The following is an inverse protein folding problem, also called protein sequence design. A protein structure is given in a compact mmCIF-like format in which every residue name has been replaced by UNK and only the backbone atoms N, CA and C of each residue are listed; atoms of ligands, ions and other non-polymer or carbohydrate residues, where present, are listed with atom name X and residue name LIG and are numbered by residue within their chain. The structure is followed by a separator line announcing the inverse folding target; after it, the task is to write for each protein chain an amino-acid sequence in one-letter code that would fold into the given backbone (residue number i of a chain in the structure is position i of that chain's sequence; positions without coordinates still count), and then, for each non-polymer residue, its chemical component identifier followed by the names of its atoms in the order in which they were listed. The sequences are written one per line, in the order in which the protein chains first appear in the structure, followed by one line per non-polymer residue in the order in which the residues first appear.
data_IF_934521212399
#
_entry.id   IF_934521212399
#
_cell.length_a   1.000
_cell.length_b   1.000
_cell.length_c   1.000
_cell.angle_alpha   90.00
_cell.angle_beta   90.00
_cell.angle_gamma   90.00
#
_symmetry.space_group_name_H-M   'P 1'
#
loop_
_entity.id
_entity.type
_entity.pdbx_description
1 polymer ?
#
# COMPACT_ATOMS: atom_id res chain seq x y z
N UNK A 1 -20.35 0.13 -7.58
CA UNK A 1 -18.95 0.02 -7.84
C UNK A 1 -18.00 0.73 -8.72
N UNK A 2 -17.71 2.30 -7.80
CA UNK A 2 -17.30 3.31 -8.68
C UNK A 2 -15.61 2.93 -9.67
N UNK A 3 -15.50 1.54 -10.26
CA UNK A 3 -14.26 1.13 -10.84
C UNK A 3 -14.81 0.69 -12.33
N UNK A 4 -13.86 0.70 -12.80
CA UNK A 4 -13.73 0.43 -14.61
C UNK A 4 -12.71 -0.87 -14.14
N UNK A 5 -12.79 -2.10 -14.69
CA UNK A 5 -12.95 -3.08 -14.70
C UNK A 5 -11.44 -3.36 -15.54
N UNK A 6 -10.81 -2.43 -16.54
CA UNK A 6 -9.56 -2.35 -17.20
C UNK A 6 -8.95 -1.16 -16.01
N UNK A 7 -9.28 -0.46 -15.52
CA UNK A 7 -8.53 0.22 -14.70
C UNK A 7 -8.08 -0.14 -13.29
N UNK A 8 -8.33 -1.23 -13.07
CA UNK A 8 -7.18 -2.34 -12.25
C UNK A 8 -5.71 -2.76 -12.67
N UNK A 9 -4.98 -2.01 -11.80
CA UNK A 9 -3.78 -2.66 -11.64
C UNK A 9 -3.13 -3.32 -10.43
N UNK A 10 -2.22 -4.34 -11.21
CA UNK A 10 -1.50 -5.18 -10.12
C UNK A 10 -0.09 -5.20 -10.14
N UNK A 11 1.06 -5.69 -9.39
CA UNK A 11 2.42 -5.37 -9.19
C UNK A 11 2.95 -3.97 -9.57
N UNK A 12 4.15 -3.81 -9.87
CA UNK A 12 4.51 -2.36 -9.50
C UNK A 12 5.83 -2.52 -8.14
N UNK A 13 5.81 -3.19 -7.64
CA UNK A 13 6.42 -3.02 -6.40
C UNK A 13 7.80 -4.11 -6.36
N UNK A 14 8.20 -4.23 -7.66
CA UNK A 14 9.32 -5.71 -7.57
C UNK A 14 9.56 -6.37 -6.27
N UNK A 15 8.06 -6.93 -5.76
CA UNK A 15 8.25 -7.62 -4.67
C UNK A 15 8.37 -7.19 -2.99
N UNK A 16 8.90 -5.54 -2.86
CA UNK A 16 9.27 -5.07 -2.17
C UNK A 16 8.02 -4.58 -0.75
N UNK A 17 7.63 -5.15 -0.24
CA UNK A 17 6.37 -4.19 0.77
C UNK A 17 6.85 -2.89 0.85
N UNK A 18 5.95 -1.93 1.32
CA UNK A 18 6.51 -0.34 2.29
C UNK A 18 7.18 -0.79 3.31
N UNK A 19 8.41 -0.02 3.45
CA UNK A 19 9.19 0.10 4.33
C UNK A 19 8.83 1.82 5.17
N UNK A 20 8.87 1.54 6.48
CA UNK A 20 8.74 3.06 7.19
C UNK A 20 9.27 4.29 6.70
N UNK A 21 10.26 3.83 6.18
CA UNK A 21 11.24 5.72 6.06
C UNK A 21 11.03 5.59 4.40
N UNK A 22 10.29 5.01 3.64
CA UNK A 22 10.26 4.83 2.02
C UNK A 22 8.71 6.54 1.73
N UNK A 23 8.14 6.50 2.29
CA UNK A 23 7.62 7.63 2.24
C UNK A 23 7.85 8.74 2.58
N UNK A 24 8.66 8.75 3.07
CA UNK A 24 9.22 10.43 4.25
C UNK A 24 10.36 10.28 3.20
N UNK A 25 11.04 10.05 2.59
CA UNK A 25 12.21 10.03 1.71
C UNK A 25 11.74 10.30 0.55
N UNK A 26 10.85 9.91 -0.26
CA UNK A 26 9.90 9.87 -1.50
C UNK A 26 9.21 11.20 -1.11
N UNK A 27 9.03 11.98 -0.44
CA UNK A 27 8.56 13.46 -0.29
C UNK A 27 9.55 14.05 -0.05
N UNK A 28 10.76 13.90 0.50
CA UNK A 28 11.89 14.50 0.69
C UNK A 28 12.89 15.37 -0.67
N UNK A 29 12.89 13.74 -1.20
CA UNK A 29 13.22 13.82 -2.75
C UNK A 29 12.24 14.62 -3.85
N UNK A 30 10.97 14.39 -3.81
CA UNK A 30 10.50 14.96 -4.53
C UNK A 30 10.08 16.76 -4.16
N UNK A 31 10.47 17.34 -3.11
CA UNK A 31 10.79 18.88 -2.67
C UNK A 31 11.61 19.04 -3.58
N UNK A 32 12.87 18.42 -3.48
CA UNK A 32 14.61 18.92 -3.96
C UNK A 32 14.07 18.65 -5.56
N UNK A 33 13.58 17.71 -6.38
CA UNK A 33 13.49 17.23 -7.94
C UNK A 33 12.44 17.79 -8.74
N UNK A 34 11.41 17.52 -7.90
CA UNK A 34 9.82 16.84 -8.76
C UNK A 34 9.94 15.87 -9.13
N UNK A 35 10.95 14.84 -9.01
CA UNK A 35 11.24 13.41 -10.07
C UNK A 35 11.44 11.99 -8.75
N UNK A 36 10.18 11.42 -9.29
CA UNK A 36 10.55 9.90 -8.76
C UNK A 36 10.68 8.84 -9.52
N UNK A 37 11.28 9.06 -10.92
CA UNK A 37 11.43 8.87 -12.09
C UNK A 37 12.88 8.14 -12.32
N UNK A 38 13.95 9.41 -11.75
CA UNK A 38 15.16 9.03 -11.99
C UNK A 38 15.87 8.31 -11.01
N UNK A 39 15.89 6.99 -11.06
CA UNK A 39 16.54 5.90 -9.95
C UNK A 39 17.49 6.05 -9.56
N UNK A 40 18.55 6.89 -10.55
CA UNK A 40 19.92 6.90 -10.13
C UNK A 40 20.14 7.82 -9.25
N UNK A 41 19.41 9.07 -9.39
CA UNK A 41 19.69 10.04 -8.19
C UNK A 41 19.17 9.89 -6.64
N UNK A 42 17.82 8.61 -6.88
CA UNK A 42 17.31 8.39 -5.38
C UNK A 42 18.84 7.45 -5.18
N UNK A 43 19.07 5.94 -6.20
CA UNK A 43 20.23 5.35 -5.16
C UNK A 43 21.09 6.18 -4.58
N UNK A 44 21.66 6.97 -5.11
CA UNK A 44 22.77 7.68 -5.18
C UNK A 44 22.63 8.74 -3.51
N UNK A 45 21.66 9.11 -3.21
CA UNK A 45 21.51 10.44 -2.41
C UNK A 45 20.49 8.95 -1.17
N UNK A 46 19.83 7.69 -1.32
CA UNK A 46 18.76 7.02 -0.28
C UNK A 46 19.73 5.91 0.09
N UNK A 47 20.71 5.60 -0.73
CA UNK A 47 21.61 4.48 -0.42
C UNK A 47 20.50 3.33 -0.90
N UNK A 48 19.47 3.29 -1.63
CA UNK A 48 18.43 1.97 -2.02
C UNK A 48 19.01 1.67 -3.33
N UNK A 49 18.40 0.23 -3.72
CA UNK A 49 19.07 -0.39 -4.64
C UNK A 49 18.07 -0.16 -5.94
N UNK A 50 18.32 -0.43 -7.12
CA UNK A 50 17.45 0.28 -8.25
C UNK A 50 16.02 -0.15 -8.23
N UNK A 51 15.68 -1.57 -7.71
CA UNK A 51 13.96 -2.37 -7.45
C UNK A 51 13.42 -1.75 -6.02
N UNK A 52 14.53 -1.23 -5.32
CA UNK A 52 13.89 -0.39 -4.27
C UNK A 52 13.57 0.62 -4.57
N UNK A 53 14.56 1.43 -5.58
CA UNK A 53 14.09 2.72 -5.62
C UNK A 53 12.60 2.88 -6.41
N UNK A 54 12.17 1.78 -7.22
CA UNK A 54 11.34 1.60 -8.12
C UNK A 54 9.87 1.39 -7.07
N UNK A 55 10.04 0.67 -6.12
CA UNK A 55 9.24 0.19 -5.44
C UNK A 55 9.15 1.63 -4.18
N UNK A 56 10.06 2.08 -3.98
CA UNK A 56 9.96 3.41 -3.03
C UNK A 56 8.67 4.29 -3.91
N UNK A 57 8.94 4.64 -5.11
CA UNK A 57 8.22 5.47 -6.34
C UNK A 57 6.77 4.51 -6.05
N UNK A 58 6.62 3.44 -6.33
CA UNK A 58 5.39 2.64 -6.45
C UNK A 58 4.64 2.96 -5.35
N UNK A 59 5.26 3.02 -4.07
CA UNK A 59 4.56 2.94 -3.15
C UNK A 59 3.94 4.51 -2.65
N UNK A 60 5.27 5.76 -3.20
CA UNK A 60 4.34 7.21 -2.76
C UNK A 60 3.30 7.13 -3.85
N UNK A 61 3.10 6.75 -5.10
CA UNK A 61 2.18 7.16 -5.67
C UNK A 61 0.82 6.40 -5.54
N UNK A 62 1.00 4.95 -4.81
CA UNK A 62 0.00 3.65 -4.29
C UNK A 62 -0.85 4.75 -3.41
N UNK A 63 0.18 5.06 -2.48
CA UNK A 63 -0.67 5.48 -0.99
C UNK A 63 -1.42 7.17 -1.57
N UNK A 64 -1.57 7.90 -3.02
CA UNK A 64 -1.80 8.89 -3.29
C UNK A 64 -0.61 10.09 -2.51
N UNK A 65 0.25 9.71 -2.03
CA UNK A 65 1.11 11.08 -1.29
C UNK A 65 2.09 11.64 -2.13
N UNK A 66 2.32 11.16 -3.83
CA UNK A 66 2.70 11.68 -4.66
C UNK A 66 1.95 11.24 -5.77
N UNK A 67 1.97 12.19 -6.41
CA UNK A 67 1.35 12.23 -7.91
C UNK A 67 2.30 12.10 -9.18
N UNK A 68 1.68 11.73 -9.87
CA UNK A 68 2.90 11.92 -11.44
C UNK A 68 1.93 12.75 -12.67
N UNK A 69 2.48 14.18 -12.97
CA UNK A 69 1.99 14.26 -13.90
C UNK A 69 2.07 13.91 -15.27
N UNK A 70 1.51 13.56 -16.23
CA UNK A 70 1.58 12.67 -16.82
C UNK A 70 2.40 13.52 -18.45
N UNK A 71 1.40 14.90 -18.36
CA UNK A 71 1.87 15.75 -19.18
C UNK A 71 3.29 16.41 -19.08
N UNK A 72 3.89 16.72 -17.94
CA UNK A 72 4.82 17.38 -17.78
C UNK A 72 6.43 16.15 -17.52
N UNK A 73 5.86 15.15 -16.95
CA UNK A 73 6.49 14.06 -16.71
C UNK A 73 7.05 14.29 -15.08
N UNK A 74 6.87 15.02 -14.68
CA UNK A 74 6.80 15.51 -12.96
C UNK A 74 6.19 15.03 -12.02
N UNK A 75 6.80 14.61 -10.88
CA UNK A 75 5.56 14.23 -9.81
C UNK A 75 5.88 15.41 -8.73
N UNK A 76 4.95 15.73 -7.81
CA UNK A 76 4.12 16.56 -6.82
C UNK A 76 3.50 15.84 -5.86
N UNK A 77 3.85 16.79 -4.47
CA UNK A 77 3.56 15.82 -2.90
C UNK A 77 1.62 16.33 -3.09
N UNK A 78 0.83 15.47 -3.00
CA UNK A 78 -0.75 15.93 -2.79
C UNK A 78 -0.81 16.62 -1.42
N UNK A 79 -2.16 17.42 -1.65
CA UNK A 79 -2.56 18.19 -0.40
C UNK A 79 -2.52 16.96 1.29
N UNK A 80 -2.68 16.15 0.87
CA UNK A 80 -2.48 14.93 1.67
C UNK A 80 -1.35 14.71 2.88
N UNK A 81 -0.62 14.29 1.40
CA UNK A 81 1.41 14.37 1.53
C UNK A 81 2.04 15.27 2.44
N UNK A 82 1.11 16.85 1.78
CA UNK A 82 2.07 17.87 1.98
C UNK A 82 1.37 18.36 4.03
N UNK A 83 0.35 17.50 4.29
CA UNK A 83 -0.30 17.84 5.84
C UNK A 83 0.41 16.83 6.15
N UNK A 84 0.49 15.56 5.65
CA UNK A 84 0.99 14.30 6.94
C UNK A 84 3.17 14.51 6.70
N UNK A 85 3.37 15.15 5.56
CA UNK A 85 5.30 15.23 5.80
C UNK A 85 5.68 16.32 5.79
N UNK A 86 4.65 17.67 6.20
CA UNK A 86 5.09 19.19 6.69
C UNK A 86 5.34 19.52 7.78
N UNK A 87 5.51 20.57 8.08
CA UNK A 87 6.38 21.26 9.13
C UNK A 87 5.74 20.55 10.52
N UNK A 88 4.25 20.96 10.50
CA UNK A 88 3.62 20.21 11.76
C UNK A 88 3.18 19.24 11.80
N UNK A 89 3.19 18.33 10.39
CA UNK A 89 2.88 16.80 10.12
C UNK A 89 3.65 15.84 11.11
N UNK A 90 3.20 14.34 10.62
CA UNK A 90 3.57 13.08 11.29
C UNK A 90 5.04 12.69 10.22
N UNK A 91 5.97 13.64 10.51
CA UNK A 91 7.09 13.38 9.11
C UNK A 91 7.69 11.95 9.54
N UNK A 92 7.59 11.25 10.92
CA UNK A 92 7.69 9.75 11.03
C UNK A 92 7.17 8.45 10.90
N UNK A 93 5.65 9.18 10.84
CA UNK A 93 4.64 8.00 11.04
C UNK A 93 4.68 7.12 12.51
N UNK A 94 4.38 8.29 12.93
CA UNK A 94 4.26 7.76 14.72
C UNK A 94 3.19 7.97 15.37
N UNK A 95 2.08 8.59 14.59
CA UNK A 95 0.93 8.34 14.88
C UNK A 95 -0.15 7.32 14.45
N UNK A 96 -1.17 6.64 14.83
CA UNK A 96 -1.99 5.76 14.59
C UNK A 96 -2.99 5.98 13.52
N UNK A 97 -3.63 6.70 13.65
CA UNK A 97 -4.42 7.63 12.86
C UNK A 97 -3.61 8.21 11.41
N UNK A 98 -2.14 8.04 11.22
CA UNK A 98 -1.47 8.96 10.27
C UNK A 98 -1.44 7.38 8.92
N UNK A 99 -1.12 6.54 9.95
CA UNK A 99 -0.91 4.97 9.56
C UNK A 99 -2.43 4.51 8.62
N UNK A 100 -2.95 4.59 9.62
CA UNK A 100 -4.79 4.36 9.16
C UNK A 100 -4.82 5.05 7.82
N UNK A 101 -4.92 6.77 7.68
CA UNK A 101 -5.00 6.99 6.57
C UNK A 101 -4.10 6.37 5.27
N UNK A 102 -3.12 6.27 5.19
CA UNK A 102 -1.91 5.65 4.30
C UNK A 102 -2.62 4.74 3.77
N UNK A 103 -2.83 3.52 4.83
CA UNK A 103 -3.72 2.42 5.01
C UNK A 103 -4.82 2.97 3.62
N UNK A 104 -5.65 3.37 4.22
CA UNK A 104 -7.23 3.83 3.73
C UNK A 104 -6.94 4.56 2.02
N UNK A 105 -5.69 4.90 1.45
CA UNK A 105 -5.86 5.95 0.62
C UNK A 105 -5.16 4.82 -0.48
N UNK A 106 -4.41 3.96 0.21
CA UNK A 106 -3.51 2.62 -0.35
C UNK A 106 -4.76 2.11 -0.83
N UNK A 107 -5.54 1.23 0.08
CA UNK A 107 -6.57 0.45 -0.37
C UNK A 107 -7.63 0.83 -1.34
N UNK A 108 -8.23 2.18 -1.20
CA UNK A 108 -8.55 2.76 -1.82
C UNK A 108 -8.61 3.21 -3.64
N UNK A 109 -7.09 3.03 -3.98
CA UNK A 109 -6.21 3.11 -4.93
C UNK A 109 -6.12 1.79 -6.08
N UNK A 110 -7.03 1.24 -6.49
CA UNK A 110 -7.55 0.06 -7.29
C UNK A 110 -6.65 0.49 -8.73
N UNK A 111 -6.48 1.35 -9.08
CA UNK A 111 -5.80 2.15 -10.26
C UNK A 111 -4.01 1.68 -9.96
N UNK A 112 -3.75 1.14 -8.72
CA UNK A 112 -2.31 1.33 -8.34
C UNK A 112 -1.96 -0.22 -7.80
N UNK A 113 -3.08 -0.38 -7.15
CA UNK A 113 -3.43 -1.67 -6.30
C UNK A 113 -4.00 -2.66 -5.96
N UNK A 114 -5.12 -3.32 -6.93
CA UNK A 114 -6.18 -3.75 -7.22
C UNK A 114 -5.91 -4.81 -6.22
N UNK A 115 -4.93 -5.88 -5.81
CA UNK A 115 -5.23 -6.85 -5.29
C UNK A 115 -5.42 -6.06 -3.76
N UNK A 116 -5.24 -5.16 -3.02
CA UNK A 116 -5.29 -4.56 -1.77
C UNK A 116 -6.68 -4.40 -1.80
N UNK A 117 -7.25 -3.34 -2.80
CA UNK A 117 -8.54 -2.71 -2.95
C UNK A 117 -9.17 -4.22 -2.71
N UNK A 118 -9.06 -5.40 -3.64
CA UNK A 118 -10.07 -6.90 -3.58
C UNK A 118 -9.88 -7.16 -2.02
N UNK A 119 -8.83 -7.05 -1.70
CA UNK A 119 -8.80 -8.09 -0.29
C UNK A 119 -9.71 -7.11 1.22
N UNK A 120 -9.58 -5.81 0.87
CA UNK A 120 -10.56 -5.04 2.16
C UNK A 120 -11.62 -4.29 1.62
N UNK A 121 -11.98 -4.57 0.28
CA UNK A 121 -13.11 -4.25 -0.04
C UNK A 121 -14.21 -4.67 -0.90
N UNK A 122 -13.85 -6.11 -1.61
CA UNK A 122 -14.24 -6.87 -2.18
C UNK A 122 -14.56 -8.27 -1.58
N UNK A 123 -13.64 -8.48 -1.38
CA UNK A 123 -13.37 -9.90 -0.12
C UNK A 123 -14.04 -10.33 0.61
N UNK A 124 -15.43 -11.04 0.52
CA UNK A 124 -16.11 -11.29 1.19
C UNK A 124 -15.83 -12.15 2.79
N UNK A 125 -15.17 -12.91 2.61
CA UNK A 125 -14.70 -13.71 4.18
C UNK A 125 -13.67 -13.24 5.11
N UNK A 126 -13.34 -13.89 5.98
CA UNK A 126 -12.37 -12.98 6.98
C UNK A 126 -11.39 -14.36 6.95
N UNK A 127 -11.46 -15.13 6.81
CA UNK A 127 -10.02 -16.11 6.56
C UNK A 127 -10.01 -16.92 5.11
N UNK A 128 -8.67 -17.13 5.01
CA UNK A 128 -7.75 -17.92 3.85
C UNK A 128 -6.84 -18.73 4.10
N UNK A 129 -6.42 -19.42 2.94
CA UNK A 129 -4.98 -20.07 2.38
C UNK A 129 -4.80 -18.80 1.34
N UNK A 130 -3.61 -18.71 1.18
CA UNK A 130 -3.18 -18.55 -0.20
C UNK A 130 -3.53 -19.17 -1.28
N UNK A 131 -3.97 -20.22 -1.86
CA UNK A 131 -4.49 -21.26 -3.13
C UNK A 131 -6.10 -20.37 -2.59
N UNK A 132 -6.92 -20.37 -1.49
CA UNK A 132 -7.94 -20.05 -1.28
C UNK A 132 -8.62 -18.60 -1.99
N UNK A 133 -7.34 -17.65 -1.53
CA UNK A 133 -7.27 -16.59 -1.76
C UNK A 133 -6.64 -16.08 -3.44
N UNK A 134 -5.99 -16.92 -3.97
CA UNK A 134 -6.08 -16.54 -5.49
C UNK A 134 -6.60 -16.86 -6.19
N UNK A 135 -7.86 -18.21 -5.95
CA UNK A 135 -8.70 -18.55 -6.59
C UNK A 135 -10.01 -18.11 -6.82
N UNK A 136 -9.99 -17.15 -5.15
CA UNK A 136 -10.81 -16.18 -5.21
C UNK A 136 -11.00 -14.99 -6.31
N UNK A 137 -9.56 -14.23 -6.43
CA UNK A 137 -9.61 -13.06 -6.84
C UNK A 137 -9.62 -13.14 -8.33
N UNK A 138 -9.19 -14.41 -8.83
CA UNK A 138 -9.67 -14.68 -10.10
C UNK A 138 -11.00 -14.79 -10.78
N UNK A 139 -11.71 -15.78 -9.48
CA UNK A 139 -13.41 -15.19 -9.81
C UNK A 139 -14.20 -14.45 -9.58
N UNK A 140 -13.42 -13.04 -9.40
CA UNK A 140 -13.75 -12.07 -9.10
C UNK A 140 -13.41 -11.42 -10.35
N UNK A 141 -12.11 -11.31 -11.15
CA UNK A 141 -11.64 -10.52 -12.41
C UNK A 141 -12.32 -11.42 -13.49
N UNK A 142 -12.58 -12.95 -13.59
CA UNK A 142 -13.60 -13.10 -14.63
C UNK A 142 -15.26 -12.41 -14.36
N UNK A 143 -15.71 -12.12 -13.33
CA UNK A 143 -16.83 -12.06 -12.90
C UNK A 143 -17.08 -10.70 -13.24
N UNK A 144 -15.61 -9.49 -13.39
CA UNK A 144 -15.73 -8.10 -13.39
C UNK A 144 -15.29 -8.29 -15.21
N UNK A 145 -15.39 -9.11 -15.67
CA UNK A 145 -14.71 -9.31 -17.42
C UNK A 145 -13.38 -8.67 -17.41
N UNK A 146 -12.70 -8.62 -16.68
CA UNK A 146 -11.13 -7.93 -16.64
C UNK A 146 -10.61 -8.05 -17.85
N UNK A 147 -10.32 -7.35 -18.56
CA UNK A 147 -10.21 -7.32 -20.33
C UNK A 147 -8.41 -8.17 -20.59
N UNK A 148 -7.70 -7.60 -18.94
CA UNK A 148 -6.37 -8.72 -19.04
C UNK A 148 -5.88 -8.76 -17.69
N UNK A 149 -6.22 -10.18 -17.30
CA UNK A 149 -6.36 -10.24 -15.74
C UNK A 149 -4.95 -11.03 -15.74
N UNK A 150 -4.08 -10.86 -14.73
CA UNK A 150 -2.89 -10.99 -14.46
C UNK A 150 -2.76 -12.79 -13.97
N UNK A 151 -2.06 -13.29 -14.75
CA UNK A 151 -1.65 -14.56 -13.90
C UNK A 151 -1.51 -15.02 -12.67
N UNK A 152 -1.74 -16.52 -12.32
CA UNK A 152 -1.47 -17.18 -10.79
C UNK A 152 -0.30 -16.99 -10.28
N UNK A 153 1.03 -16.62 -11.24
CA UNK A 153 2.75 -16.16 -10.55
C UNK A 153 2.12 -14.59 -10.10
N UNK A 154 2.11 -13.82 -10.67
CA UNK A 154 1.72 -12.41 -10.62
C UNK A 154 0.85 -12.22 -9.27
N UNK A 155 0.06 -13.09 -9.36
CA UNK A 155 -1.33 -12.68 -8.37
C UNK A 155 -0.41 -13.24 -6.96
N UNK A 156 0.37 -13.92 -7.07
CA UNK A 156 0.65 -14.50 -5.71
C UNK A 156 2.38 -14.06 -5.22
N UNK A 157 2.83 -13.17 -6.52
CA UNK A 157 3.86 -12.28 -5.96
C UNK A 157 3.46 -11.38 -5.01
N UNK A 158 2.01 -10.79 -5.75
CA UNK A 158 1.10 -9.57 -5.14
C UNK A 158 0.83 -10.04 -3.40
N UNK A 159 -0.05 -10.95 -3.39
CA UNK A 159 0.18 -12.09 -2.76
C UNK A 159 0.70 -11.73 -1.29
N UNK A 160 1.80 -11.98 -2.01
CA UNK A 160 3.11 -12.64 -0.72
C UNK A 160 3.67 -11.17 -0.44
N UNK A 161 3.89 -9.83 -1.05
CA UNK A 161 4.44 -8.85 -0.75
C UNK A 161 3.22 -7.91 -0.01
N UNK A 162 1.57 -8.35 -0.15
CA UNK A 162 0.31 -7.36 1.00
C UNK A 162 0.92 -8.15 2.18
N UNK A 163 0.74 -9.71 2.00
CA UNK A 163 0.94 -9.98 3.63
C UNK A 163 2.36 -10.21 4.20
N UNK A 164 3.29 -9.93 3.62
CA UNK A 164 4.58 -9.09 3.67
C UNK A 164 4.29 -7.39 4.43
N UNK A 165 3.19 -6.72 4.28
CA UNK A 165 2.43 -5.72 4.68
C UNK A 165 1.87 -5.49 5.87
N UNK A 166 0.87 -6.67 6.24
CA UNK A 166 0.35 -6.58 7.35
C UNK A 166 0.13 -7.84 8.27
N UNK A 167 0.66 -8.96 7.61
CA UNK A 167 1.04 -10.14 8.54
C UNK A 167 2.40 -10.31 9.28
N UNK A 168 2.25 -10.06 10.59
CA UNK A 168 3.47 -10.24 11.42
C UNK A 168 3.48 -11.52 11.96
N UNK A 169 4.06 -12.83 10.84
CA UNK A 169 4.04 -14.23 11.29
C UNK A 169 4.95 -14.33 12.59
N UNK A 170 4.92 -15.31 13.55
CA UNK A 170 5.33 -15.84 14.65
C UNK A 170 7.00 -16.21 14.40
N UNK A 171 6.70 -16.62 13.15
CA UNK A 171 8.38 -16.95 12.28
C UNK A 171 9.20 -15.87 12.04
N UNK A 172 8.64 -14.40 11.67
CA UNK A 172 9.03 -13.43 11.62
C UNK A 172 10.07 -12.49 12.97
N UNK A 173 8.76 -13.05 14.04
CA UNK A 173 9.36 -12.45 14.98
C UNK A 173 10.98 -12.47 15.46
N UNK A 174 11.71 -14.31 15.41
CA UNK A 174 12.69 -14.99 15.60
C UNK A 174 13.35 -15.11 14.80
N UNK A 175 13.88 -13.91 13.24
CA UNK A 175 14.50 -13.86 12.45
C UNK A 175 15.07 -12.36 13.07
N UNK A 176 16.01 -11.79 13.46
CA UNK A 176 16.48 -10.78 13.47
C UNK A 176 15.62 -9.36 13.48
N UNK A 177 15.11 -8.60 14.42
CA UNK A 177 14.51 -7.41 14.30
C UNK A 177 15.22 -6.25 13.47
N UNK A 178 16.23 -6.34 13.32
CA UNK A 178 17.32 -5.40 12.57
C UNK A 178 17.15 -5.62 10.69
N UNK A 179 17.19 -6.57 10.20
CA UNK A 179 17.00 -6.87 8.82
C UNK A 179 15.67 -6.95 8.31
N UNK A 180 14.16 -6.82 8.67
CA UNK A 180 12.83 -6.65 8.62
C UNK A 180 12.96 -4.89 9.00
N UNK A 181 13.41 -3.72 7.95
CA UNK A 181 12.44 -2.78 8.03
C UNK A 181 11.04 -2.84 8.00
N UNK A 182 10.26 -3.18 8.98
CA UNK A 182 8.74 -3.79 8.98
C UNK A 182 8.22 -2.12 7.93
N UNK A 183 7.14 -2.78 7.74
CA UNK A 183 6.36 -2.22 6.75
C UNK A 183 5.00 -0.95 8.20
N UNK A 184 5.04 -0.07 7.87
CA UNK A 184 3.99 0.77 8.70
C UNK A 184 2.86 -0.14 9.19
N UNK A 185 2.06 -0.45 8.03
CA UNK A 185 1.18 -1.41 8.42
C UNK A 185 0.61 -2.78 9.50
N UNK A 186 1.99 -3.04 10.09
CA UNK A 186 2.19 -3.82 10.40
C UNK A 186 1.52 -3.53 12.25
N UNK A 187 1.67 -2.36 12.42
CA UNK A 187 1.25 -1.99 13.62
C UNK A 187 -0.41 -1.84 13.64
N UNK A 188 -0.91 -1.82 12.48
CA UNK A 188 -2.65 -1.90 12.72
C UNK A 188 -2.56 -3.48 12.43
N UNK A 189 -2.06 -4.34 12.81
CA UNK A 189 -2.24 -5.94 12.70
C UNK A 189 -3.47 -6.39 12.23
N UNK A 190 -3.82 -6.15 10.58
CA UNK A 190 -5.21 -6.08 10.34
C UNK A 190 -5.16 -7.68 9.90
N UNK A 191 -3.89 -8.27 9.68
CA UNK A 191 -3.93 -9.42 9.65
C UNK A 191 -3.26 -10.42 10.23
N UNK A 192 -3.55 -11.48 10.55
CA UNK A 192 -2.79 -12.47 10.86
C UNK A 192 -2.57 -14.20 10.66
N UNK A 193 -1.50 -14.77 11.32
CA UNK A 193 -1.76 -16.17 10.29
C UNK A 193 -1.80 -17.08 11.80
N UNK A 194 -2.87 -17.66 11.52
CA UNK A 194 -2.68 -19.15 12.46
C UNK A 194 -2.77 -20.28 11.74
N UNK A 195 -2.05 -21.50 12.21
CA UNK A 195 -1.95 -22.66 11.59
C UNK A 195 -2.14 -22.58 10.11
N UNK A 196 -1.00 -21.74 9.55
CA UNK A 196 -1.52 -21.14 7.75
C UNK A 196 -2.45 -20.87 7.16
N UNK A 197 -3.35 -20.63 8.22
CA UNK A 197 -4.57 -19.75 7.38
C UNK A 197 -4.27 -18.65 8.09
N UNK A 198 -4.77 -17.32 7.10
CA UNK A 198 -4.42 -15.98 7.24
C UNK A 198 -6.07 -15.68 7.71
N UNK A 199 -5.81 -14.42 8.67
CA UNK A 199 -7.52 -14.08 9.02
C UNK A 199 -7.10 -12.41 9.13
N UNK A 200 -8.16 -11.95 8.63
CA UNK A 200 -8.28 -10.75 8.74
C UNK A 200 -9.16 -10.24 10.12
N UNK A 201 -8.57 -9.45 10.80
CA UNK A 201 -9.00 -8.86 11.83
C UNK A 201 -10.21 -7.68 11.77
N UNK A 202 -11.26 -7.84 12.78
CA UNK A 202 -12.38 -6.86 13.00
C UNK A 202 -12.15 -5.54 13.65
N UNK A 203 -11.99 -4.49 12.91
CA UNK A 203 -11.39 -2.93 13.85
C UNK A 203 -12.46 -2.84 14.58
N UNK A 204 -11.86 -2.29 15.77
CA UNK A 204 -12.58 -1.60 17.29
C UNK A 204 -12.84 -0.17 16.78
N UNK A 205 -14.26 0.17 17.46
CA UNK A 205 -14.31 1.70 17.36
C UNK A 205 -13.72 2.62 18.13
N UNK A 206 -12.41 2.33 18.59
CA UNK A 206 -11.77 3.31 19.38
C UNK A 206 -10.09 3.55 18.68
N UNK A 207 -9.81 2.97 17.47
CA UNK A 207 -8.34 2.80 16.89
C UNK A 207 -8.09 3.88 16.03
N UNK A 208 -9.02 4.29 15.72
CA UNK A 208 -9.43 5.78 14.73
C UNK A 208 -9.84 6.75 15.12
N UNK A 209 -9.49 7.99 15.22
CA UNK A 209 -10.08 9.33 15.75
C UNK A 209 -11.32 9.38 15.20
N UNK A 210 -11.93 10.24 15.66
CA UNK A 210 -13.09 10.89 15.32
C UNK A 210 -13.07 11.69 13.74
N UNK A 211 -12.00 12.35 13.82
CA UNK A 211 -11.39 13.66 12.91
C UNK A 211 -10.55 12.66 11.92
N UNK A 212 -10.00 11.46 11.85
CA UNK A 212 -9.62 10.82 10.86
C UNK A 212 -10.77 9.68 10.52
N UNK A 213 -11.63 8.91 11.17
CA UNK A 213 -12.85 8.81 10.70
C UNK A 213 -13.56 9.91 9.69
N UNK A 214 -14.50 10.72 9.90
CA UNK A 214 -14.83 12.11 9.03
C UNK A 214 -14.16 12.68 8.27
N UNK A 215 -12.70 12.35 8.15
CA UNK A 215 -11.90 12.86 7.06
C UNK A 215 -12.20 11.61 5.92
N UNK A 216 -12.21 10.50 5.95
CA UNK A 216 -11.83 8.98 5.15
C UNK A 216 -13.83 9.06 4.60
N UNK A 217 -14.73 9.27 5.48
CA UNK A 217 -16.54 9.65 5.47
C UNK A 217 -16.51 10.31 4.05
N UNK A 218 -15.78 11.78 4.62
CA UNK A 218 -16.01 12.74 3.23
C UNK A 218 -15.34 12.82 1.92
N UNK A 219 -14.05 11.83 2.04
CA UNK A 219 -13.38 11.39 0.80
C UNK A 219 -14.36 10.31 0.32
N UNK A 220 -14.87 9.35 0.94
CA UNK A 220 -15.65 8.67 0.33
C UNK A 220 -16.73 9.22 -0.81
N UNK A 221 -17.06 9.71 0.34
CA UNK A 221 -18.50 10.44 -0.30
C UNK A 221 -18.39 11.55 -2.03
N UNK A 222 -17.08 11.87 -1.86
CA UNK A 222 -16.89 12.60 -2.89
C UNK A 222 -15.96 11.61 -3.96
N UNK A 223 -15.79 10.43 -3.63
CA UNK A 223 -15.36 9.26 -5.14
C UNK A 223 -16.76 8.95 -5.55
#
# INVERSE_FOLDING_TARGET
MDYKAKELHFYGHDTFPLRHRWLPKAVKHVRETNNLSDYYSIMTEQGLGRNMAKSMRHWAESTKIVMHNHKTKEHYITHVGNIIFGEQGDKYLQYSDTIWLIHYLLVTNHKKNALWYYLFNCYGGNAFTKDSFITAIRAWLEKIEHPNPPGKKQLERDFNCCMNMYCLSDLKKKRNIDEYISSPFNQLQLIYQKRGEYRIRSMSSMEVSEQMFTYCLLNYLQL
#
